data_IF_999934457761
#
_entry.id   IF_999934457761
#
_cell.length_a   1.000
_cell.length_b   1.000
_cell.length_c   1.000
_cell.angle_alpha   90.00
_cell.angle_beta   90.00
_cell.angle_gamma   90.00
#
_symmetry.space_group_name_H-M   'P 1'
#
loop_
_entity.id
_entity.type
_entity.pdbx_description
1 polymer ?
#
# COMPACT_ATOMS: atom_id res chain seq x y z
N UNK A 1 4.69 15.77 7.02
CA UNK A 1 3.52 16.86 6.78
C UNK A 1 4.07 17.01 5.35
N UNK A 2 2.64 17.22 4.60
CA UNK A 2 2.83 17.98 3.43
C UNK A 2 3.50 19.30 3.48
N UNK A 3 4.60 19.83 2.68
CA UNK A 3 5.24 21.21 2.82
C UNK A 3 4.02 22.55 2.85
N UNK A 4 4.65 23.17 3.33
CA UNK A 4 3.30 24.18 3.88
C UNK A 4 3.26 24.96 2.15
N UNK A 5 2.23 25.20 1.98
CA UNK A 5 1.48 25.93 0.24
C UNK A 5 1.54 24.78 -0.50
N UNK A 6 1.89 23.12 -0.48
CA UNK A 6 2.45 22.37 -1.54
C UNK A 6 0.92 21.61 -1.69
N UNK A 7 -0.58 22.00 -0.89
CA UNK A 7 -1.72 21.24 -0.45
C UNK A 7 -2.52 21.99 -1.25
N UNK A 8 -3.40 21.62 -2.35
CA UNK A 8 -3.93 22.20 -3.57
C UNK A 8 -5.36 22.78 -2.55
N UNK A 9 -5.76 24.28 -2.79
CA UNK A 9 -6.92 24.75 -2.16
C UNK A 9 -8.24 23.74 -2.09
N UNK A 10 -8.76 23.32 -2.64
CA UNK A 10 -9.41 22.51 -2.84
C UNK A 10 -9.85 21.23 -1.81
N UNK A 11 -8.72 19.85 -1.78
CA UNK A 11 -8.02 19.12 -0.99
C UNK A 11 -8.02 19.81 0.93
N UNK A 12 -7.50 21.06 0.80
CA UNK A 12 -7.59 21.62 2.31
C UNK A 12 -9.16 22.20 2.71
N UNK A 13 -10.07 22.77 2.07
CA UNK A 13 -11.26 22.97 1.92
C UNK A 13 -12.17 21.76 2.12
N UNK A 14 -12.21 20.83 1.42
CA UNK A 14 -12.34 19.57 1.34
C UNK A 14 -12.20 18.62 2.79
N UNK A 15 -10.77 18.95 2.84
CA UNK A 15 -10.38 18.22 4.62
C UNK A 15 -11.35 18.92 5.59
N UNK A 16 -11.13 19.92 5.67
CA UNK A 16 -11.99 21.00 6.85
C UNK A 16 -13.69 20.70 6.40
N UNK A 17 -14.18 20.29 5.53
CA UNK A 17 -15.42 20.20 5.29
C UNK A 17 -16.05 18.81 6.21
N UNK A 18 -15.57 17.61 5.94
CA UNK A 18 -15.21 16.38 6.25
C UNK A 18 -15.47 16.37 7.61
N UNK A 19 -14.24 17.30 8.46
CA UNK A 19 -13.72 17.45 9.98
C UNK A 19 -15.46 17.85 10.71
N UNK A 20 -15.94 18.66 9.82
CA UNK A 20 -17.33 19.25 10.04
C UNK A 20 -18.25 18.47 9.97
N UNK A 21 -18.64 17.52 8.99
CA UNK A 21 -19.89 16.83 8.64
C UNK A 21 -19.96 15.05 9.14
N UNK A 22 -18.54 14.78 9.40
CA UNK A 22 -17.99 13.75 9.70
C UNK A 22 -16.82 13.45 11.02
N UNK A 23 -17.60 14.40 12.08
CA UNK A 23 -16.78 14.27 13.04
C UNK A 23 -16.48 12.98 14.26
N UNK A 24 -17.35 11.88 13.84
CA UNK A 24 -17.36 10.74 14.41
C UNK A 24 -15.40 10.40 13.78
N UNK A 25 -14.62 9.55 14.53
CA UNK A 25 -13.89 8.49 13.91
C UNK A 25 -13.47 7.50 14.69
N UNK A 26 -13.56 6.39 13.88
CA UNK A 26 -13.80 4.86 14.44
C UNK A 26 -12.37 4.54 13.81
N UNK A 27 -11.55 3.86 14.84
CA UNK A 27 -10.16 3.01 14.29
C UNK A 27 -10.69 1.77 14.01
N UNK A 28 -9.92 1.63 13.25
CA UNK A 28 -10.22 -0.40 12.29
C UNK A 28 -8.97 -1.04 12.63
N UNK A 29 -9.02 -2.26 12.87
CA UNK A 29 -7.67 -2.92 13.27
C UNK A 29 -6.82 -2.71 11.97
N UNK A 30 -5.58 -2.62 12.55
CA UNK A 30 -4.46 -2.42 12.15
C UNK A 30 -4.79 -3.08 10.64
N UNK A 31 -4.10 -2.62 9.49
CA UNK A 31 -3.46 -4.12 8.01
C UNK A 31 -1.76 -3.87 8.41
N UNK A 32 -0.37 -4.73 7.99
CA UNK A 32 0.75 -4.26 7.53
C UNK A 32 0.56 -4.92 6.41
N UNK A 33 1.64 -3.91 5.85
CA UNK A 33 2.03 -3.94 4.24
C UNK A 33 3.78 -4.16 4.63
N UNK A 34 4.19 -5.11 3.40
CA UNK A 34 5.64 -5.00 3.19
C UNK A 34 6.22 -3.95 2.34
N UNK A 35 7.31 -3.42 2.64
CA UNK A 35 8.02 -2.27 1.73
C UNK A 35 9.09 -2.76 1.51
N UNK A 36 9.37 -2.60 0.38
CA UNK A 36 11.32 -2.75 -0.21
C UNK A 36 11.35 -1.31 0.08
N UNK A 37 12.91 -0.97 0.99
CA UNK A 37 13.74 -0.17 1.30
C UNK A 37 14.56 -0.29 -0.22
N UNK A 38 14.90 1.22 -0.51
CA UNK A 38 15.61 2.10 -1.78
C UNK A 38 16.16 3.25 -1.57
N UNK A 39 17.56 3.12 -0.86
CA UNK A 39 17.59 4.35 -0.29
C UNK A 39 16.43 5.50 0.50
N UNK A 40 16.23 6.63 0.41
CA UNK A 40 15.19 6.99 0.72
C UNK A 40 13.69 7.07 -0.19
N UNK A 41 13.47 5.84 -0.86
CA UNK A 41 12.56 5.59 -1.37
C UNK A 41 11.37 4.17 -0.30
N UNK A 42 10.35 3.98 -0.20
CA UNK A 42 9.22 2.88 -0.17
C UNK A 42 8.78 2.16 -1.38
N UNK A 43 8.79 1.35 -1.65
CA UNK A 43 7.85 0.68 -2.40
C UNK A 43 7.37 -0.67 -1.53
N UNK A 44 5.65 -0.68 -1.65
CA UNK A 44 4.99 -1.75 -1.10
C UNK A 44 4.96 -2.85 -2.27
N UNK A 45 5.36 -3.96 -1.79
CA UNK A 45 5.16 -4.98 -2.20
C UNK A 45 3.81 -5.83 -2.15
N UNK A 46 3.87 -5.98 -1.20
CA UNK A 46 2.67 -6.88 -0.43
C UNK A 46 2.02 -6.29 0.86
N UNK A 47 1.05 -6.90 1.54
CA UNK A 47 0.66 -6.55 2.89
C UNK A 47 -0.52 -8.04 3.17
N UNK A 48 -0.93 -8.09 4.56
CA UNK A 48 -1.78 -8.81 5.59
C UNK A 48 -2.19 -8.50 5.83
N UNK A 49 -3.22 -9.05 6.80
CA UNK A 49 -4.19 -8.43 7.69
C UNK A 49 -3.10 -8.81 9.52
N UNK A 50 -2.46 -9.42 9.84
CA UNK A 50 -1.60 -9.74 10.78
C UNK A 50 -0.26 -9.81 10.35
N UNK A 51 0.68 -9.70 11.40
CA UNK A 51 1.98 -9.63 11.44
C UNK A 51 2.70 -11.12 10.86
N UNK A 52 2.11 -11.97 11.14
CA UNK A 52 2.41 -13.53 10.05
C UNK A 52 1.87 -13.32 8.86
N UNK A 53 0.89 -13.14 8.82
CA UNK A 53 0.62 -12.94 7.61
C UNK A 53 1.79 -12.13 6.52
N UNK A 54 1.86 -11.76 7.21
CA UNK A 54 2.62 -10.49 6.21
C UNK A 54 3.90 -10.66 6.31
N UNK A 55 4.68 -11.23 7.15
CA UNK A 55 5.68 -12.37 6.88
C UNK A 55 5.90 -13.13 6.09
N UNK A 56 5.21 -14.20 5.61
CA UNK A 56 4.75 -15.05 4.88
C UNK A 56 4.70 -14.97 3.45
N UNK A 57 3.92 -13.38 3.40
CA UNK A 57 3.66 -13.22 1.85
C UNK A 57 4.43 -12.45 1.00
N UNK A 58 5.64 -11.72 1.47
CA UNK A 58 6.77 -11.57 0.73
C UNK A 58 7.36 -13.05 0.02
N UNK A 59 7.44 -13.69 0.56
CA UNK A 59 8.45 -14.79 0.29
C UNK A 59 7.51 -15.35 -0.87
N UNK A 60 6.02 -15.58 -0.55
CA UNK A 60 5.22 -15.67 -1.67
C UNK A 60 4.84 -15.30 -3.22
N UNK A 61 5.37 -13.83 -2.81
CA UNK A 61 5.02 -12.56 -3.67
C UNK A 61 6.27 -13.08 -5.20
N UNK A 62 7.54 -13.22 -4.42
CA UNK A 62 8.44 -13.71 -4.90
C UNK A 62 8.12 -15.05 -5.92
N UNK A 63 7.79 -15.93 -5.81
CA UNK A 63 7.53 -17.01 -6.39
C UNK A 63 6.01 -17.71 -6.93
N UNK A 64 5.26 -16.48 -7.26
CA UNK A 64 4.08 -16.81 -6.98
C UNK A 64 3.35 -15.43 -7.82
N UNK A 65 3.05 -14.60 -7.17
CA UNK A 65 2.56 -12.87 -7.66
C UNK A 65 3.35 -12.43 -8.96
N UNK A 66 4.35 -12.32 -8.56
CA UNK A 66 5.45 -11.25 -9.52
C UNK A 66 5.68 -11.76 -10.73
N UNK A 67 6.02 -13.43 -10.67
CA UNK A 67 6.21 -13.75 -12.14
C UNK A 67 4.88 -13.68 -12.66
N UNK A 68 3.88 -13.76 -12.45
CA UNK A 68 2.22 -13.80 -13.09
C UNK A 68 2.16 -12.41 -13.30
N UNK A 69 2.36 -11.43 -12.66
CA UNK A 69 2.61 -9.99 -13.09
C UNK A 69 3.49 -9.41 -14.28
N UNK A 70 4.86 -10.36 -14.43
CA UNK A 70 5.12 -9.81 -15.37
C UNK A 70 4.84 -10.39 -16.66
N UNK A 71 4.23 -11.79 -16.32
CA UNK A 71 4.19 -12.61 -17.68
C UNK A 71 2.68 -11.49 -18.48
N UNK A 72 1.63 -10.89 -16.93
CA UNK A 72 0.28 -10.21 -17.36
C UNK A 72 1.13 -8.95 -18.55
N UNK A 73 1.84 -8.64 -17.94
CA UNK A 73 2.85 -6.92 -17.76
C UNK A 73 3.40 -7.42 -19.68
N UNK A 74 3.44 -8.74 -20.51
CA UNK A 74 4.37 -8.66 -21.39
C UNK A 74 5.75 -8.64 -21.36
N UNK A 75 6.75 -8.98 -20.23
CA UNK A 75 7.39 -8.35 -20.26
C UNK A 75 7.76 -10.09 -18.57
N UNK A 76 8.22 -11.36 -19.25
CA UNK A 76 8.12 -12.23 -18.57
C UNK A 76 9.94 -12.67 -17.83
N UNK A 77 9.80 -13.11 -16.73
CA UNK A 77 11.03 -13.10 -16.42
C UNK A 77 11.42 -14.18 -16.64
N UNK A 78 12.72 -14.02 -16.97
CA UNK A 78 13.65 -14.60 -17.44
C UNK A 78 14.69 -15.65 -16.58
N UNK A 79 15.17 -17.11 -16.85
CA UNK A 79 15.01 -17.94 -15.91
C UNK A 79 16.40 -17.79 -14.82
N UNK A 80 17.54 -16.76 -14.84
CA UNK A 80 17.78 -16.15 -13.61
C UNK A 80 17.07 -15.33 -12.79
N UNK A 81 16.36 -14.50 -13.16
CA UNK A 81 15.70 -13.57 -12.26
C UNK A 81 14.69 -14.44 -11.42
N UNK A 82 13.84 -15.65 -11.92
CA UNK A 82 13.40 -16.71 -11.85
C UNK A 82 14.45 -17.65 -9.97
N UNK A 83 15.23 -17.99 -10.82
CA UNK A 83 16.37 -18.02 -9.88
C UNK A 83 16.63 -17.23 -8.65
N UNK A 84 16.83 -16.05 -9.12
CA UNK A 84 17.36 -15.39 -7.80
C UNK A 84 15.92 -14.89 -6.81
N UNK A 85 14.94 -15.18 -7.73
CA UNK A 85 13.40 -14.93 -6.56
C UNK A 85 13.09 -16.44 -5.69
N UNK A 86 13.47 -16.90 -5.92
CA UNK A 86 13.55 -18.33 -5.22
C UNK A 86 14.36 -18.58 -4.78
N UNK A 87 15.62 -17.88 -4.36
CA UNK A 87 17.01 -18.03 -3.63
C UNK A 87 16.62 -16.76 -2.34
N UNK A 88 15.85 -15.80 -2.93
CA UNK A 88 15.45 -15.00 -2.28
C UNK A 88 14.20 -14.95 -1.15
N UNK A 89 13.35 -16.12 -2.03
CA UNK A 89 12.22 -16.24 -1.13
C UNK A 89 12.38 -17.46 0.16
N UNK A 90 13.98 -17.91 -0.54
CA UNK A 90 14.18 -19.30 0.76
C UNK A 90 14.32 -18.09 1.94
N UNK A 91 15.55 -17.23 1.28
CA UNK A 91 16.37 -16.55 2.71
C UNK A 91 15.41 -15.57 3.43
N UNK A 92 13.98 -14.94 2.79
CA UNK A 92 13.17 -14.42 3.68
C UNK A 92 12.34 -15.33 4.32
N UNK A 93 11.82 -16.39 4.40
CA UNK A 93 11.60 -17.81 4.89
C UNK A 93 11.79 -18.24 6.20
N UNK A 94 13.76 -18.16 6.34
CA UNK A 94 14.19 -18.46 7.14
C UNK A 94 14.18 -17.12 8.04
N UNK A 95 14.50 -15.62 7.43
CA UNK A 95 14.46 -14.28 8.55
C UNK A 95 13.33 -14.03 9.43
N UNK A 96 14.10 -13.29 10.71
CA UNK A 96 12.58 -13.15 11.63
C UNK A 96 12.89 -11.29 12.19
N UNK A 97 11.88 -10.72 12.55
CA UNK A 97 11.70 -9.88 12.58
C UNK A 97 10.97 -9.11 11.85
N UNK A 98 11.20 -7.76 11.71
CA UNK A 98 9.86 -6.39 10.84
C UNK A 98 11.19 -6.01 9.93
N UNK A 99 12.55 -6.05 10.01
CA UNK A 99 13.20 -5.41 9.10
C UNK A 99 14.06 -6.44 8.75
N UNK A 100 14.24 -6.83 7.34
CA UNK A 100 14.89 -8.32 6.61
C UNK A 100 15.85 -7.81 5.47
N UNK A 101 16.88 -7.64 6.01
CA UNK A 101 18.02 -7.74 4.71
C UNK A 101 18.50 -9.13 3.96
N UNK A 102 18.18 -9.23 2.77
CA UNK A 102 18.64 -10.43 1.86
C UNK A 102 19.18 -10.20 0.27
N UNK A 103 20.22 -10.44 0.20
CA UNK A 103 21.11 -9.94 -1.00
C UNK A 103 21.22 -8.59 -1.47
N UNK A 104 21.22 -7.95 -0.14
CA UNK A 104 21.61 -6.47 -0.70
C UNK A 104 20.10 -5.74 -0.58
N UNK A 105 19.14 -6.05 -0.32
CA UNK A 105 17.82 -5.65 -0.85
C UNK A 105 17.30 -5.45 0.90
N UNK A 106 16.51 -4.49 1.22
CA UNK A 106 15.77 -4.22 2.63
C UNK A 106 14.51 -3.92 2.58
N UNK A 107 13.68 -5.29 3.31
CA UNK A 107 12.22 -5.31 3.25
C UNK A 107 11.82 -4.86 4.79
N UNK A 108 10.74 -4.17 4.69
CA UNK A 108 10.02 -3.55 6.34
C UNK A 108 9.08 -3.89 6.31
N UNK A 109 8.36 -4.21 7.31
CA UNK A 109 7.05 -4.30 7.98
C UNK A 109 6.48 -3.18 8.05
N UNK A 110 5.87 -2.41 7.91
CA UNK A 110 5.28 -1.07 8.40
C UNK A 110 3.41 -1.53 8.61
N UNK A 111 3.52 -1.18 9.86
CA UNK A 111 2.12 -1.51 10.29
C UNK A 111 1.26 0.05 10.46
N UNK A 112 -0.11 -0.54 9.44
CA UNK A 112 -0.65 0.62 8.76
C UNK A 112 -1.97 0.84 9.67
N UNK A 113 -1.68 2.15 10.75
CA UNK A 113 -3.22 1.94 11.27
C UNK A 113 -4.39 2.99 10.84
N UNK A 114 -5.29 2.27 10.54
CA UNK A 114 -6.37 2.63 9.75
C UNK A 114 -7.69 3.62 10.54
N UNK A 115 -8.63 3.98 10.00
CA UNK A 115 -9.74 4.95 10.62
C UNK A 115 -10.61 5.65 9.70
N UNK A 116 -12.14 5.21 10.11
CA UNK A 116 -13.04 6.04 9.38
C UNK A 116 -13.49 7.11 9.76
N UNK A 117 -13.88 8.18 9.22
CA UNK A 117 -14.93 9.42 9.31
C UNK A 117 -16.31 8.91 9.39
N UNK A 118 -16.85 9.33 10.37
CA UNK A 118 -18.57 9.08 10.74
C UNK A 118 -19.28 10.10 10.92
N UNK A 119 -20.42 10.55 9.83
CA UNK A 119 -21.23 11.67 10.26
C UNK A 119 -22.53 11.45 10.41
N UNK A 120 -23.65 11.77 10.76
CA UNK A 120 -24.81 11.38 10.81
C UNK A 120 -25.61 10.38 9.88
N UNK A 121 -25.00 10.88 8.61
CA UNK A 121 -25.88 9.98 7.18
C UNK A 121 -25.01 8.46 7.15
N UNK A 122 -23.65 8.16 8.13
CA UNK A 122 -23.10 6.86 8.23
C UNK A 122 -21.91 7.31 7.42
N UNK A 123 -20.73 6.80 6.66
CA UNK A 123 -19.00 6.86 6.62
C UNK A 123 -18.79 8.23 5.66
N UNK A 124 -17.79 9.15 5.54
CA UNK A 124 -17.45 10.06 4.85
C UNK A 124 -17.01 9.14 3.31
N UNK A 125 -17.66 9.64 2.25
CA UNK A 125 -17.51 9.37 0.78
C UNK A 125 -16.21 9.24 0.10
N UNK A 126 -16.42 9.23 -1.01
CA UNK A 126 -15.20 9.75 -1.91
C UNK A 126 -15.33 11.23 -1.51
N UNK A 127 -13.95 12.33 -1.98
CA UNK A 127 -14.09 13.22 -2.70
C UNK A 127 -14.06 13.72 -3.53
N UNK A 128 -14.44 14.90 -4.05
CA UNK A 128 -13.98 15.45 -5.45
C UNK A 128 -12.54 15.19 -5.76
N UNK A 129 -11.81 15.55 -4.77
CA UNK A 129 -10.36 15.79 -5.28
C UNK A 129 -10.06 14.29 -5.17
N UNK A 130 -10.82 13.28 -4.41
CA UNK A 130 -9.99 11.86 -4.66
C UNK A 130 -10.62 11.44 -6.06
N UNK A 131 -11.78 11.76 -6.91
CA UNK A 131 -12.29 11.04 -8.11
C UNK A 131 -11.53 11.42 -9.16
N UNK A 132 -11.22 13.30 -9.35
CA UNK A 132 -9.91 13.87 -10.53
C UNK A 132 -8.81 12.85 -10.16
N UNK A 133 -8.34 12.80 -8.92
CA UNK A 133 -7.17 12.16 -9.31
C UNK A 133 -6.99 10.21 -9.71
N UNK A 134 -8.11 10.23 -9.43
CA UNK A 134 -8.42 8.89 -10.44
C UNK A 134 -8.80 8.40 -11.68
N UNK A 135 -9.10 9.62 -12.71
CA UNK A 135 -9.91 9.94 -13.82
C UNK A 135 -11.23 9.55 -13.52
N UNK A 136 -11.80 9.20 -12.70
CA UNK A 136 -13.14 8.77 -12.45
C UNK A 136 -14.29 9.88 -12.37
N UNK A 137 -13.94 11.20 -13.00
CA UNK A 137 -15.12 12.41 -13.07
C UNK A 137 -15.91 11.62 -14.17
N UNK A 138 -17.02 10.82 -13.92
CA UNK A 138 -17.82 10.18 -14.66
C UNK A 138 -18.84 11.49 -15.32
N UNK A 139 -18.77 12.47 -16.11
CA UNK A 139 -20.18 12.51 -16.58
C UNK A 139 -21.27 11.33 -16.52
N UNK A 140 -21.92 11.25 -15.50
CA UNK A 140 -23.24 10.29 -16.28
C UNK A 140 -23.93 10.97 -17.28
N UNK A 141 -23.67 10.37 -18.49
CA UNK A 141 -24.04 10.86 -19.62
C UNK A 141 -25.77 10.80 -19.09
N UNK A 142 -26.54 11.57 -19.41
CA UNK A 142 -28.37 11.20 -19.11
C UNK A 142 -28.40 10.55 -20.30
#
# INVERSE_FOLDING_TARGET
>A
MPAPGTVPDQVRAEARHAIRTHPGVVPLPPTFVVVEVDGDSWSPITGGDDPGDARERPARHFTGSLPRLREFQGDPAGPGALAEWTALSKEIKVSSGHRILVRGREFRTVRVSRMMRLGRDGPEGLRPCDEEHHGLTGAAEA
#
